data_IF_611056734205
#
_entry.id   IF_611056734205
#
_cell.length_a   1.000
_cell.length_b   1.000
_cell.length_c   1.000
_cell.angle_alpha   90.00
_cell.angle_beta   90.00
_cell.angle_gamma   90.00
#
_symmetry.space_group_name_H-M   'P 1'
#
loop_
_entity.id
_entity.type
_entity.pdbx_description
1 polymer ?
#
# COMPACT_ATOMS: atom_id res chain seq x y z
N UNK A 1 23.00 18.88 -16.79
CA UNK A 1 23.56 18.19 -15.77
C UNK A 1 22.74 16.91 -15.41
N UNK A 2 22.54 15.57 -15.42
CA UNK A 2 21.44 14.56 -14.54
C UNK A 2 21.72 14.59 -13.65
N UNK A 3 22.29 14.73 -12.54
CA UNK A 3 22.28 14.62 -11.59
C UNK A 3 21.32 15.56 -10.71
N UNK A 4 21.37 17.33 -10.99
CA UNK A 4 20.98 18.33 -10.56
C UNK A 4 19.33 18.32 -10.79
N UNK A 5 18.43 17.28 -10.52
CA UNK A 5 17.20 17.27 -11.01
C UNK A 5 16.27 17.67 -9.42
N UNK A 6 15.87 18.64 -8.46
CA UNK A 6 15.71 18.40 -7.29
C UNK A 6 14.34 18.45 -7.38
N UNK A 7 13.24 18.79 -8.69
CA UNK A 7 12.12 18.31 -8.63
C UNK A 7 11.70 16.85 -8.46
N UNK A 8 12.77 15.87 -9.53
CA UNK A 8 12.41 15.01 -9.20
C UNK A 8 12.62 14.31 -7.60
N UNK A 9 13.18 14.64 -7.02
CA UNK A 9 13.71 14.26 -5.68
C UNK A 9 12.57 14.66 -5.16
N UNK A 10 11.86 15.88 -4.96
CA UNK A 10 10.58 15.94 -4.94
C UNK A 10 9.45 15.56 -4.81
N UNK A 11 9.57 15.16 -6.45
CA UNK A 11 8.35 14.39 -6.84
C UNK A 11 8.48 12.84 -5.49
N UNK A 12 9.95 12.19 -5.87
CA UNK A 12 9.76 11.37 -4.92
C UNK A 12 9.60 11.39 -3.94
N UNK A 13 9.77 12.46 -3.13
CA UNK A 13 9.29 12.29 -1.44
C UNK A 13 7.66 12.26 -1.59
N UNK A 14 7.25 13.38 -2.19
CA UNK A 14 5.92 13.51 -2.57
C UNK A 14 4.83 12.17 -2.43
N UNK A 15 5.08 11.13 -3.39
CA UNK A 15 5.38 9.92 -4.26
C UNK A 15 5.28 8.94 -2.74
N UNK A 16 6.21 8.85 -2.13
CA UNK A 16 6.55 8.47 -0.72
C UNK A 16 5.68 8.77 0.37
N UNK A 17 5.38 9.90 0.44
CA UNK A 17 4.77 10.52 1.57
C UNK A 17 2.78 9.78 1.15
N UNK A 18 2.46 10.23 -0.38
CA UNK A 18 1.37 9.19 -0.73
C UNK A 18 0.93 8.03 -0.11
N UNK A 19 2.43 7.21 -0.14
CA UNK A 19 2.42 5.83 -0.18
C UNK A 19 2.52 5.80 1.21
N UNK A 20 2.79 6.12 1.96
CA UNK A 20 2.10 6.21 3.48
C UNK A 20 1.21 6.77 4.28
N UNK A 21 0.11 7.52 3.34
CA UNK A 21 -0.83 7.31 3.46
C UNK A 21 -1.94 6.03 2.92
N UNK A 22 -1.55 5.23 1.96
CA UNK A 22 -1.92 4.39 1.24
C UNK A 22 -1.25 3.49 0.33
N UNK A 23 -1.49 2.83 1.09
CA UNK A 23 -0.63 1.84 0.22
C UNK A 23 -0.76 1.30 -1.75
N UNK A 24 -1.78 2.27 -2.25
CA UNK A 24 -2.01 2.40 -3.46
C UNK A 24 -1.34 3.60 -4.18
N UNK A 25 -0.03 4.56 -3.42
CA UNK A 25 0.61 5.17 -3.88
C UNK A 25 1.63 4.82 -4.42
N UNK A 26 2.01 3.41 -4.49
CA UNK A 26 2.95 2.51 -5.30
C UNK A 26 2.98 2.88 -6.58
N UNK A 27 1.23 2.82 -6.77
CA UNK A 27 0.86 3.01 -8.39
C UNK A 27 0.95 4.20 -8.80
N UNK A 28 1.20 5.33 -7.84
CA UNK A 28 1.93 6.32 -8.38
C UNK A 28 3.11 6.71 -8.25
N UNK A 29 4.04 5.76 -7.49
CA UNK A 29 5.39 6.08 -7.51
C UNK A 29 5.59 5.21 -8.99
N UNK A 30 5.40 4.20 -9.31
CA UNK A 30 5.52 3.45 -10.53
C UNK A 30 4.99 4.16 -12.07
N UNK A 31 3.68 4.78 -11.82
CA UNK A 31 3.42 5.59 -12.99
C UNK A 31 3.98 6.47 -12.99
N UNK A 32 4.63 7.64 -11.73
CA UNK A 32 5.49 8.92 -12.17
C UNK A 32 6.88 8.42 -12.69
N UNK A 33 7.42 6.90 -12.47
CA UNK A 33 8.84 6.83 -12.47
C UNK A 33 8.69 6.18 -13.90
N UNK A 34 7.59 5.91 -14.70
CA UNK A 34 6.95 5.38 -15.92
C UNK A 34 7.28 6.98 -16.57
N UNK A 35 6.93 7.55 -16.42
CA UNK A 35 6.42 9.18 -17.28
C UNK A 35 7.29 9.82 -16.90
N UNK A 36 7.92 9.58 -16.29
CA UNK A 36 9.29 10.72 -15.76
C UNK A 36 10.25 10.38 -17.12
N UNK A 37 10.60 8.98 -17.04
CA UNK A 37 11.56 8.15 -18.25
C UNK A 37 10.96 8.21 -19.46
N UNK A 38 9.97 8.16 -20.06
CA UNK A 38 8.95 8.22 -21.18
C UNK A 38 9.10 9.82 -21.99
N UNK A 39 9.34 10.91 -20.44
CA UNK A 39 9.23 12.51 -20.98
C UNK A 39 10.71 12.28 -21.39
N UNK A 40 11.76 11.90 -20.46
CA UNK A 40 13.05 12.52 -21.14
C UNK A 40 13.73 11.78 -22.21
N UNK A 41 12.90 10.48 -22.44
CA UNK A 41 13.37 9.82 -23.73
C UNK A 41 12.79 10.12 -25.15
N UNK A 42 11.27 10.68 -24.65
CA UNK A 42 11.37 11.92 -26.17
C UNK A 42 11.67 13.20 -26.17
N UNK A 43 12.22 13.94 -24.95
CA UNK A 43 13.02 14.80 -25.21
C UNK A 43 13.99 14.72 -25.92
N UNK A 44 14.67 13.50 -25.67
CA UNK A 44 15.94 13.34 -26.40
C UNK A 44 15.83 12.97 -28.08
N UNK A 45 14.57 12.38 -28.02
CA UNK A 45 14.60 12.39 -29.38
C UNK A 45 13.97 13.37 -30.22
N UNK A 46 13.29 14.45 -29.91
CA UNK A 46 13.17 15.54 -30.27
C UNK A 46 14.63 16.31 -30.53
N UNK A 47 15.29 15.92 -29.95
CA UNK A 47 16.59 16.88 -29.73
C UNK A 47 17.88 16.37 -30.71
N UNK A 48 17.14 15.48 -31.00
CA UNK A 48 17.79 14.40 -32.23
C UNK A 48 19.20 13.87 -31.44
N UNK A 49 18.90 13.27 -30.41
CA UNK A 49 20.11 12.71 -30.08
C UNK A 49 20.39 10.83 -30.90
N UNK A 50 21.19 10.81 -31.36
CA UNK A 50 21.52 8.76 -31.84
C UNK A 50 21.37 8.36 -31.01
N UNK A 51 20.77 6.67 -31.07
CA UNK A 51 20.55 6.00 -30.37
C UNK A 51 19.46 6.23 -28.86
N UNK A 52 18.61 7.49 -29.39
CA UNK A 52 17.66 8.04 -27.89
C UNK A 52 16.61 6.69 -27.03
N UNK A 53 17.13 5.78 -27.60
CA UNK A 53 16.08 4.80 -26.78
C UNK A 53 16.91 3.93 -25.62
N UNK A 54 18.56 3.60 -26.05
CA UNK A 54 19.41 3.22 -25.37
C UNK A 54 20.28 4.08 -24.54
N UNK A 55 19.95 5.80 -24.71
CA UNK A 55 20.69 5.89 -23.97
C UNK A 55 19.62 6.93 -22.78
N UNK A 56 18.62 6.33 -23.17
CA UNK A 56 17.78 6.92 -22.10
C UNK A 56 17.09 5.35 -21.33
N UNK A 57 17.41 4.69 -21.76
CA UNK A 57 16.86 3.35 -21.22
C UNK A 57 18.51 2.79 -19.52
N UNK A 58 19.57 3.62 -20.02
CA UNK A 58 21.05 3.01 -19.87
C UNK A 58 21.59 3.85 -19.16
N UNK A 59 21.00 5.23 -19.63
CA UNK A 59 21.82 6.66 -18.32
C UNK A 59 20.91 7.30 -17.69
N UNK A 60 20.07 7.54 -18.81
CA UNK A 60 18.32 8.39 -17.88
C UNK A 60 18.12 7.91 -16.56
N UNK A 61 17.06 6.74 -17.54
CA UNK A 61 16.44 5.57 -16.57
C UNK A 61 17.42 5.29 -15.20
N UNK A 62 18.28 5.08 -14.75
CA UNK A 62 18.99 4.65 -13.89
C UNK A 62 19.26 6.02 -13.08
N UNK A 63 19.04 6.66 -13.77
CA UNK A 63 19.71 8.27 -12.95
C UNK A 63 18.54 8.61 -12.32
N UNK A 64 17.36 8.54 -13.27
CA UNK A 64 16.31 8.92 -12.40
C UNK A 64 15.74 7.73 -11.60
N UNK A 65 16.04 6.69 -11.58
CA UNK A 65 15.51 5.79 -10.49
C UNK A 65 16.04 5.75 -9.33
N UNK A 66 17.23 6.15 -9.02
CA UNK A 66 18.24 6.77 -7.95
C UNK A 66 17.76 7.95 -7.22
N UNK A 67 17.55 9.10 -7.91
CA UNK A 67 16.99 10.05 -7.65
C UNK A 67 15.36 10.08 -7.32
N UNK A 68 14.41 9.12 -7.73
CA UNK A 68 13.28 9.37 -6.97
C UNK A 68 12.92 8.03 -6.34
N UNK A 69 13.11 6.62 -6.69
CA UNK A 69 12.75 5.31 -5.63
C UNK A 69 13.41 5.60 -4.56
N UNK A 70 14.91 6.02 -4.37
CA UNK A 70 15.02 5.49 -2.99
C UNK A 70 14.91 6.77 -1.97
N UNK A 71 14.60 7.85 -2.60
CA UNK A 71 14.02 8.98 -1.93
C UNK A 71 12.29 8.70 -1.35
N UNK A 72 11.83 7.93 -2.77
CA UNK A 72 10.00 7.60 -2.14
C UNK A 72 10.35 6.44 -1.00
N UNK A 73 10.98 5.29 -0.64
CA UNK A 73 11.34 4.55 0.17
C UNK A 73 11.66 5.33 1.29
N UNK A 74 12.56 6.08 1.59
CA UNK A 74 13.33 6.52 2.81
C UNK A 74 11.88 7.04 3.48
N UNK A 75 11.30 8.37 2.71
CA UNK A 75 9.94 8.89 3.24
C UNK A 75 9.01 8.18 3.80
N UNK A 76 8.87 7.06 3.05
CA UNK A 76 8.05 5.79 3.41
C UNK A 76 8.23 5.04 4.61
N UNK A 77 9.32 4.55 4.67
CA UNK A 77 10.18 4.07 5.86
C UNK A 77 10.03 5.29 6.71
N UNK A 78 10.50 6.64 6.95
CA UNK A 78 9.79 7.68 7.74
C UNK A 78 8.48 8.13 8.48
N UNK A 79 7.88 8.00 7.49
CA UNK A 79 6.39 7.77 8.34
C UNK A 79 6.18 6.85 9.53
N UNK A 80 7.09 5.48 9.39
CA UNK A 80 6.88 4.49 10.33
C UNK A 80 7.19 4.75 11.94
N UNK A 81 8.63 6.23 11.87
CA UNK A 81 9.44 6.62 12.67
C UNK A 81 8.31 6.35 14.12
N UNK A 82 7.07 6.82 14.06
CA UNK A 82 6.69 6.59 15.14
C UNK A 82 6.09 5.21 16.20
N UNK A 83 5.90 4.43 15.01
CA UNK A 83 5.89 2.87 15.36
C UNK A 83 6.87 2.41 15.98
N UNK A 84 7.70 2.72 15.17
CA UNK A 84 9.62 1.96 15.40
C UNK A 84 10.15 2.52 17.03
N UNK A 85 9.37 3.72 17.07
CA UNK A 85 10.10 4.37 18.25
C UNK A 85 9.29 4.15 19.28
N UNK A 86 7.51 3.30 19.42
CA UNK A 86 6.63 2.90 20.18
C UNK A 86 6.67 1.95 20.55
N UNK A 87 6.45 1.07 21.52
CA UNK A 87 6.25 -0.12 22.04
C UNK A 87 4.51 -0.45 22.09
N UNK A 88 3.78 0.57 21.86
CA UNK A 88 2.48 0.18 21.98
C UNK A 88 2.00 0.55 20.12
N UNK A 89 2.22 0.15 19.53
CA UNK A 89 2.02 -0.05 18.06
C UNK A 89 1.68 -1.29 17.49
N UNK A 90 0.64 -1.31 16.98
CA UNK A 90 -0.57 -2.87 16.49
C UNK A 90 0.56 -3.71 16.56
N UNK A 91 0.77 -4.91 17.05
CA UNK A 91 1.92 -6.09 16.20
C UNK A 91 3.35 -5.73 16.05
N UNK A 92 3.49 -4.74 17.20
CA UNK A 92 5.21 -4.61 17.26
C UNK A 92 5.59 -5.56 18.15
N UNK A 93 5.54 -6.71 18.59
CA UNK A 93 6.39 -7.37 18.90
C UNK A 93 5.48 -9.07 18.54
N UNK A 94 5.41 -8.83 16.82
CA UNK A 94 5.15 -10.22 16.15
C UNK A 94 6.01 -10.72 15.92
N UNK A 95 7.39 -10.17 15.65
CA UNK A 95 8.81 -10.62 15.65
C UNK A 95 9.32 -11.83 17.05
N UNK A 96 8.89 -11.60 18.59
CA UNK A 96 8.79 -12.29 19.50
C UNK A 96 8.60 -13.56 19.09
N UNK A 97 7.32 -13.61 18.54
CA UNK A 97 6.55 -14.99 18.11
C UNK A 97 7.06 -15.73 17.23
N UNK A 98 7.77 -14.94 16.40
CA UNK A 98 8.31 -15.83 14.93
C UNK A 98 9.61 -14.43 14.73
N UNK A 99 11.09 -15.39 15.19
CA UNK A 99 12.37 -14.33 15.20
C UNK A 99 12.61 -14.87 13.69
N UNK A 100 13.00 -14.17 13.62
CA UNK A 100 14.04 -13.78 12.16
C UNK A 100 15.18 -15.06 12.25
N UNK A 101 15.64 -15.91 11.02
CA UNK A 101 16.56 -17.19 11.35
C UNK A 101 17.24 -17.09 10.31
N UNK A 102 18.31 -17.69 10.15
CA UNK A 102 19.10 -18.10 9.37
C UNK A 102 19.89 -16.84 8.71
N UNK A 103 20.11 -15.77 8.00
CA UNK A 103 21.02 -15.21 7.17
C UNK A 103 20.20 -13.97 8.05
N UNK A 104 19.33 -13.62 8.51
CA UNK A 104 18.18 -12.68 8.50
C UNK A 104 18.22 -12.07 10.24
N UNK A 105 18.89 -13.31 10.74
CA UNK A 105 18.88 -13.18 12.62
C UNK A 105 19.45 -11.88 13.24
N UNK A 106 20.39 -11.30 12.17
CA UNK A 106 21.28 -10.08 12.97
C UNK A 106 20.15 -8.59 12.78
N UNK A 107 18.98 -9.17 12.15
CA UNK A 107 18.04 -8.19 12.00
C UNK A 107 17.10 -7.60 13.08
N UNK A 108 16.70 -6.69 13.75
CA UNK A 108 16.55 -5.91 14.73
C UNK A 108 14.95 -6.54 14.90
N UNK A 109 14.61 -6.84 16.05
CA UNK A 109 13.12 -7.62 16.07
C UNK A 109 12.13 -6.32 15.22
N UNK A 110 12.47 -5.38 15.66
CA UNK A 110 12.10 -3.91 15.21
C UNK A 110 11.31 -4.31 14.06
N UNK A 111 12.03 -4.27 13.29
CA UNK A 111 12.00 -4.31 11.51
C UNK A 111 11.59 -5.73 10.77
N UNK A 112 11.70 -6.86 11.76
CA UNK A 112 11.41 -7.91 11.49
C UNK A 112 9.76 -7.95 11.61
N UNK A 113 9.20 -7.09 12.77
CA UNK A 113 7.72 -7.44 13.01
C UNK A 113 7.03 -6.50 12.45
N UNK A 114 7.67 -5.08 11.65
CA UNK A 114 7.08 -4.35 10.79
C UNK A 114 7.35 -5.07 9.06
N UNK A 115 8.21 -5.69 8.98
CA UNK A 115 8.10 -6.89 7.27
C UNK A 115 7.31 -8.08 7.84
N UNK A 116 6.77 -8.47 8.83
CA UNK A 116 5.95 -9.28 9.18
C UNK A 116 4.32 -8.93 9.22
N UNK A 117 4.13 -7.36 9.75
CA UNK A 117 3.15 -6.49 9.49
C UNK A 117 2.76 -6.31 8.11
N UNK A 118 3.86 -5.53 7.28
CA UNK A 118 3.39 -5.34 5.65
C UNK A 118 3.11 -6.70 5.27
N UNK A 119 3.40 -8.10 5.50
CA UNK A 119 3.20 -9.07 5.01
C UNK A 119 1.77 -9.45 5.14
N UNK A 120 1.00 -9.55 6.54
CA UNK A 120 -0.11 -9.39 6.54
C UNK A 120 -0.85 -8.48 6.14
N UNK A 121 -0.95 -7.10 5.98
CA UNK A 121 -1.60 -5.97 5.14
C UNK A 121 -1.89 -6.64 3.70
N UNK A 122 -0.58 -7.63 3.16
CA UNK A 122 -0.59 -7.76 1.26
C UNK A 122 -1.73 -8.89 1.23
N UNK A 123 -0.94 -10.24 2.51
CA UNK A 123 -2.32 -11.04 2.30
C UNK A 123 -3.81 -10.81 2.92
N UNK A 124 -4.15 -9.73 3.59
CA UNK A 124 -5.10 -9.53 3.82
C UNK A 124 -5.76 -8.82 2.31
N UNK A 125 -4.95 -7.71 1.79
CA UNK A 125 -5.84 -7.23 0.73
C UNK A 125 -5.56 -7.67 -0.21
N UNK A 126 -4.46 -9.00 -0.69
CA UNK A 126 -5.08 -10.10 -1.54
C UNK A 126 -6.04 -11.25 -1.51
N UNK A 127 -6.83 -11.58 -0.34
CA UNK A 127 -7.38 -12.58 -0.42
C UNK A 127 -8.58 -11.33 0.38
N UNK A 128 -8.93 -9.80 0.29
CA UNK A 128 -10.13 -9.63 0.23
C UNK A 128 -10.97 -9.75 -0.59
N UNK A 129 -12.05 -10.87 -0.84
CA UNK A 129 -13.48 -11.04 -1.89
C UNK A 129 -14.49 -10.64 -0.61
N UNK A 130 -14.64 -9.33 -0.41
CA UNK A 130 -15.81 -9.09 -0.25
C UNK A 130 -17.04 -8.83 -1.39
N UNK A 131 -18.35 -9.22 -1.52
CA UNK A 131 -18.89 -8.97 -2.55
C UNK A 131 -19.53 -7.26 -1.79
N UNK A 132 -19.60 -6.55 -2.79
CA UNK A 132 -19.68 -4.83 -2.98
C UNK A 132 -21.13 -5.04 -3.72
N UNK A 133 -21.85 -4.15 -2.77
CA UNK A 133 -23.34 -3.83 -3.85
C UNK A 133 -22.66 -3.21 -5.62
N UNK A 134 -21.60 -2.08 -5.25
CA UNK A 134 -21.49 -1.48 -6.10
C UNK A 134 -19.83 -2.03 -6.83
N UNK A 135 -19.64 -2.97 -6.59
CA UNK A 135 -18.94 -4.27 -7.29
C UNK A 135 -18.60 -3.95 -9.28
N UNK A 136 -18.07 -3.48 -9.70
CA UNK A 136 -17.98 -3.22 -11.11
C UNK A 136 -17.69 -4.43 -11.49
N UNK A 137 -18.21 -5.30 -12.72
CA UNK A 137 -17.48 -6.69 -13.33
C UNK A 137 -15.98 -6.04 -14.30
N UNK A 138 -15.28 -7.07 -13.94
CA UNK A 138 -14.03 -6.83 -14.66
C UNK A 138 -13.86 -6.84 -16.16
N UNK A 139 -13.61 -5.73 -16.83
CA UNK A 139 -14.21 -5.13 -18.16
C UNK A 139 -15.16 -4.18 -18.37
N UNK A 140 -15.61 -4.21 -16.96
CA UNK A 140 -16.44 -2.18 -17.19
C UNK A 140 -16.04 -1.30 -16.83
N UNK A 141 -14.63 -1.12 -17.70
CA UNK A 141 -13.96 -0.26 -17.39
C UNK A 141 -14.75 1.67 -17.83
N UNK A 142 -13.91 2.61 -17.95
CA UNK A 142 -13.95 3.85 -17.86
C UNK A 142 -15.13 4.41 -19.13
N UNK A 143 -15.48 3.38 -20.27
CA UNK A 143 -16.38 3.08 -21.11
C UNK A 143 -17.32 2.85 -21.13
N UNK A 144 -17.96 2.60 -19.89
CA UNK A 144 -19.78 1.98 -19.47
C UNK A 144 -20.37 3.41 -19.04
N UNK A 145 -20.44 4.42 -19.85
CA UNK A 145 -21.47 5.27 -19.70
C UNK A 145 -22.74 4.44 -20.22
N UNK A 146 -23.46 4.06 -20.04
CA UNK A 146 -24.41 4.08 -20.62
C UNK A 146 -25.67 3.47 -18.90
N UNK A 147 -26.43 4.52 -18.77
CA UNK A 147 -27.41 4.09 -17.57
C UNK A 147 -28.33 3.07 -17.95
N UNK A 148 -27.86 1.71 -17.27
CA UNK A 148 -29.02 0.70 -17.59
C UNK A 148 -29.18 0.16 -16.45
N UNK A 149 -30.68 0.62 -16.28
CA UNK A 149 -31.28 0.03 -15.09
C UNK A 149 -31.00 -1.09 -14.47
N UNK A 150 -30.27 -1.03 -13.34
CA UNK A 150 -29.88 -1.97 -12.57
C UNK A 150 -31.60 -2.78 -11.89
N UNK A 151 -32.02 -3.63 -12.88
CA UNK A 151 -33.07 -4.52 -12.22
C UNK A 151 -32.40 -5.32 -10.72
N UNK A 152 -32.47 -4.68 -9.68
CA UNK A 152 -32.25 -5.42 -9.06
C UNK A 152 -32.80 -6.67 -8.42
N UNK A 153 -32.65 -7.50 -9.36
CA UNK A 153 -32.98 -8.86 -9.03
C UNK A 153 -33.02 -9.37 -7.35
N UNK A 154 -34.19 -8.78 -6.73
CA UNK A 154 -34.34 -9.19 -5.39
C UNK A 154 -33.59 -11.07 -4.72
N UNK A 155 -32.63 -10.70 -4.31
CA UNK A 155 -32.02 -12.18 -3.70
C UNK A 155 -32.72 -12.37 -2.51
N UNK A 156 -33.49 -13.54 -2.25
CA UNK A 156 -33.80 -13.71 -1.59
C UNK A 156 -33.22 -13.78 0.00
N UNK A 157 -34.27 -12.94 1.03
CA UNK A 157 -33.09 -12.75 2.28
C UNK A 157 -33.04 -13.83 3.11
N UNK A 158 -31.35 -14.09 3.15
CA UNK A 158 -30.82 -14.64 4.21
C UNK A 158 -30.98 -14.57 5.19
N UNK A 159 -32.05 -15.28 6.11
CA UNK A 159 -32.25 -14.72 7.38
C UNK A 159 -30.93 -14.83 7.95
N UNK A 160 -30.32 -13.62 8.76
CA UNK A 160 -29.58 -13.93 9.59
C UNK A 160 -29.35 -14.74 11.02
N UNK A 161 -28.51 -15.99 10.26
CA UNK A 161 -28.40 -17.15 11.71
C UNK A 161 -28.40 -16.78 12.99
N UNK A 162 -29.57 -16.41 13.95
CA UNK A 162 -29.28 -16.06 15.57
C UNK A 162 -28.37 -16.70 16.07
N UNK A 163 -27.24 -15.77 16.47
CA UNK A 163 -26.21 -16.52 17.23
C UNK A 163 -26.96 -16.71 18.41
N UNK A 164 -26.60 -17.94 19.14
CA UNK A 164 -27.06 -18.25 20.54
C UNK A 164 -26.47 -17.61 21.42
N UNK A 165 -26.97 -16.27 22.15
CA UNK A 165 -26.32 -15.51 23.38
C UNK A 165 -25.87 -16.91 24.60
N UNK A 166 -24.75 -17.16 24.64
CA UNK A 166 -24.21 -17.62 25.73
C UNK A 166 -24.68 -16.67 27.09
N UNK A 167 -25.86 -17.10 27.53
CA UNK A 167 -26.27 -16.56 28.75
C UNK A 167 -25.21 -16.08 30.10
N UNK A 168 -24.59 -14.89 30.33
CA UNK A 168 -23.94 -14.93 31.54
C UNK A 168 -25.21 -14.89 32.87
N UNK A 169 -25.26 -15.43 33.51
CA UNK A 169 -25.91 -14.98 34.86
C UNK A 169 -25.31 -14.31 35.80
N UNK A 170 -26.52 -13.16 35.70
CA UNK A 170 -25.95 -12.26 36.33
C UNK A 170 -26.50 -12.70 37.73
N UNK A 171 -25.77 -13.12 38.92
CA UNK A 171 -26.43 -13.22 40.30
C UNK A 171 -26.20 -11.53 41.18
N UNK A 172 -27.66 -11.38 40.81
CA UNK A 172 -28.37 -10.42 41.68
C UNK A 172 -28.01 -10.48 43.41
N UNK A 173 -26.88 -10.24 43.89
CA UNK A 173 -27.35 -10.01 45.24
C UNK A 173 -27.75 -8.75 45.82
N UNK A 174 -29.25 -9.45 45.95
CA UNK A 174 -30.27 -8.67 47.02
C UNK A 174 -29.28 -7.90 48.14
N UNK A 175 -28.97 -7.01 48.74
CA UNK A 175 -28.62 -5.94 49.70
C UNK A 175 -30.12 -5.74 50.43
N UNK A 176 -30.67 -6.64 51.61
CA UNK A 176 -31.42 -6.32 52.51
C UNK A 176 -31.41 -5.30 53.43
N UNK A 177 -31.88 -3.86 53.48
CA UNK A 177 -31.48 -3.04 54.47
C UNK A 177 -32.81 -3.50 55.51
N UNK A 178 -32.29 -3.19 57.03
CA UNK A 178 -32.68 -3.30 58.21
C UNK A 178 -32.32 -1.48 58.74
#
# INVERSE_FOLDING_TARGET
>A
MLWSRPWVMAAGAAAGAATGVKWSGVYVVAGLGIYLVVTDALARRRAGVGFWPTDAAFRQGPVTFVLFVPIAVVVYLASWIGWLATDGGWDRHSAELAPATGVWSWVPSAFHSLWLYHRAIYDFHVGLSSAHAYASRRGSGPFCCAPRRCTQRRRPTVRPAVFPRTGASRTSTACRTR
#
